data_IF_423903093909
#
_entry.id   IF_423903093909
#
_cell.length_a   1.000
_cell.length_b   1.000
_cell.length_c   1.000
_cell.angle_alpha   90.00
_cell.angle_beta   90.00
_cell.angle_gamma   90.00
#
_symmetry.space_group_name_H-M   'P 1'
#
loop_
_entity.id
_entity.type
_entity.pdbx_description
1 polymer ?
#
# COMPACT_ATOMS: atom_id res chain seq x y z
N UNK A 1 35.23 50.81 28.60
CA UNK A 1 36.61 50.98 27.53
C UNK A 1 36.42 50.09 26.96
N UNK A 2 36.98 50.59 25.26
CA UNK A 2 36.92 49.46 24.61
C UNK A 2 38.55 48.81 23.58
N UNK A 3 37.86 48.07 22.91
CA UNK A 3 39.23 47.42 21.90
C UNK A 3 39.37 46.15 22.08
N UNK A 4 39.21 45.22 21.16
CA UNK A 4 39.15 45.21 19.39
C UNK A 4 38.97 43.78 19.24
N UNK A 5 38.67 44.01 18.08
CA UNK A 5 39.04 42.40 17.30
C UNK A 5 39.94 42.47 16.49
N UNK A 6 40.64 41.50 14.98
CA UNK A 6 39.77 39.93 15.16
C UNK A 6 40.81 38.84 15.34
N UNK A 7 40.57 38.01 14.59
CA UNK A 7 41.01 36.74 14.22
C UNK A 7 40.10 36.52 13.35
N UNK A 8 40.51 36.33 11.91
CA UNK A 8 39.81 35.31 10.48
C UNK A 8 40.55 34.35 11.08
N UNK A 9 40.36 32.70 10.89
CA UNK A 9 40.40 31.29 10.47
C UNK A 9 39.73 30.98 9.48
N UNK A 10 39.90 31.55 8.61
CA UNK A 10 39.11 30.47 7.11
C UNK A 10 39.60 29.22 6.88
N UNK A 11 39.01 28.48 7.67
CA UNK A 11 39.40 27.07 6.66
C UNK A 11 38.88 27.10 5.24
N UNK A 12 38.93 27.14 4.18
CA UNK A 12 38.52 26.82 2.97
C UNK A 12 39.08 25.28 2.66
N UNK A 13 38.14 24.39 2.57
CA UNK A 13 38.50 22.64 3.01
C UNK A 13 37.97 22.86 1.05
N UNK A 14 38.16 22.78 -0.01
CA UNK A 14 37.74 22.40 -1.04
C UNK A 14 37.43 20.93 -1.33
N UNK A 15 35.84 20.80 -0.93
CA UNK A 15 35.12 19.45 -1.90
C UNK A 15 34.89 19.83 -3.48
N UNK A 16 35.43 19.24 -4.11
CA UNK A 16 35.03 18.94 -5.82
C UNK A 16 33.60 18.22 -5.39
N UNK A 17 32.23 18.71 -5.30
CA UNK A 17 30.91 18.13 -5.20
C UNK A 17 30.76 17.45 -6.91
N UNK A 18 31.63 16.60 -7.30
CA UNK A 18 30.65 15.96 -8.22
C UNK A 18 28.91 15.67 -8.59
N UNK A 19 28.68 16.87 -9.11
CA UNK A 19 26.97 17.12 -8.86
C UNK A 19 26.51 16.01 -10.16
N UNK A 20 26.28 14.84 -9.78
CA UNK A 20 25.23 13.61 -9.65
C UNK A 20 23.94 14.32 -9.40
N UNK A 21 22.80 14.46 -10.08
CA UNK A 21 21.63 14.65 -10.12
C UNK A 21 21.00 14.22 -8.98
N UNK A 22 20.64 15.35 -8.00
CA UNK A 22 19.97 15.25 -6.71
C UNK A 22 18.57 14.76 -7.27
N UNK A 23 18.69 13.09 -7.39
CA UNK A 23 17.24 12.72 -7.68
C UNK A 23 16.18 12.67 -6.02
N UNK A 24 15.21 14.07 -6.34
CA UNK A 24 14.35 14.68 -5.57
C UNK A 24 13.84 13.38 -5.12
N UNK A 25 14.17 13.16 -3.57
CA UNK A 25 12.92 11.89 -3.07
C UNK A 25 11.92 12.55 -2.97
N UNK A 26 10.59 11.76 -3.80
CA UNK A 26 9.42 11.67 -3.77
C UNK A 26 8.82 12.47 -2.73
N UNK A 27 8.48 13.96 -2.79
CA UNK A 27 8.49 14.48 -1.12
C UNK A 27 6.75 14.72 -1.50
N UNK A 28 5.65 13.66 -1.23
CA UNK A 28 4.56 13.70 -1.39
C UNK A 28 3.95 12.82 -0.84
N UNK A 29 3.08 12.93 0.19
CA UNK A 29 1.72 11.50 0.82
C UNK A 29 1.56 10.61 -0.49
N UNK A 30 1.84 9.35 -0.40
CA UNK A 30 1.34 8.46 -1.95
C UNK A 30 0.24 8.96 -2.12
N UNK A 31 -0.09 8.88 -3.48
CA UNK A 31 -1.72 8.40 -3.83
C UNK A 31 -2.18 7.51 -3.54
N UNK A 32 -3.64 7.22 -3.60
CA UNK A 32 -4.12 5.77 -2.84
C UNK A 32 -3.73 4.31 -3.79
N UNK A 33 -3.85 4.91 -5.12
CA UNK A 33 -3.33 3.74 -5.87
C UNK A 33 -1.79 3.11 -5.38
N UNK A 34 -1.02 4.13 -5.37
CA UNK A 34 0.27 3.75 -5.30
C UNK A 34 0.53 3.02 -3.83
N UNK A 35 0.00 3.19 -2.68
CA UNK A 35 -0.63 3.15 -1.38
C UNK A 35 -1.05 1.31 -1.86
N UNK A 36 -2.17 1.38 -2.26
CA UNK A 36 -2.51 -0.29 -2.47
C UNK A 36 -1.63 -1.07 -3.24
N UNK A 37 -0.85 -0.41 -4.35
CA UNK A 37 0.05 -1.33 -5.11
C UNK A 37 1.14 -1.81 -4.10
N UNK A 38 1.20 -0.79 -3.53
CA UNK A 38 2.37 -0.93 -2.92
C UNK A 38 2.17 -2.24 -1.30
N UNK A 39 1.15 -1.93 -1.09
CA UNK A 39 0.28 -3.18 -0.10
C UNK A 39 0.36 -4.47 -0.59
N UNK A 40 -0.58 -4.14 -2.19
CA UNK A 40 -0.40 -5.78 -2.79
C UNK A 40 1.21 -6.50 -2.97
N UNK A 41 1.93 -5.29 -3.18
CA UNK A 41 3.43 -6.01 -3.60
C UNK A 41 3.73 -6.81 -2.54
N UNK A 42 3.74 -6.10 -0.99
CA UNK A 42 4.01 -7.17 -0.42
C UNK A 42 3.16 -8.08 0.22
N UNK A 43 2.52 -8.43 -0.48
CA UNK A 43 1.88 -9.77 -0.78
C UNK A 43 2.33 -10.52 -1.57
N UNK A 44 2.89 -10.04 -2.66
CA UNK A 44 3.50 -11.01 -3.73
C UNK A 44 4.53 -11.59 -4.03
N UNK A 45 5.23 -12.21 -3.93
CA UNK A 45 6.15 -13.12 -3.98
C UNK A 45 7.70 -12.27 -4.89
N UNK A 46 8.05 -12.18 -4.12
CA UNK A 46 9.57 -11.40 -4.75
C UNK A 46 10.30 -11.84 -6.39
N UNK A 47 9.96 -12.76 -6.68
CA UNK A 47 9.90 -13.46 -8.10
C UNK A 47 9.04 -12.31 -9.11
N UNK A 48 8.10 -11.98 -8.54
CA UNK A 48 6.57 -11.28 -9.45
C UNK A 48 6.97 -9.75 -9.22
N UNK A 49 7.71 -9.35 -8.46
CA UNK A 49 7.94 -7.97 -8.07
C UNK A 49 8.10 -7.26 -8.69
N UNK A 50 9.05 -7.23 -9.63
CA UNK A 50 9.91 -6.35 -10.66
C UNK A 50 8.60 -6.04 -11.71
N UNK A 51 7.65 -6.78 -12.08
CA UNK A 51 7.00 -6.37 -13.08
C UNK A 51 5.70 -6.48 -12.46
N UNK A 52 4.76 -6.60 -10.96
CA UNK A 52 3.90 -6.02 -10.68
C UNK A 52 3.43 -5.09 -10.10
N UNK A 53 4.70 -4.25 -10.26
CA UNK A 53 4.25 -2.67 -9.93
C UNK A 53 2.99 -2.15 -11.56
N UNK A 54 3.74 -2.39 -12.69
CA UNK A 54 2.98 -2.24 -14.15
C UNK A 54 1.74 -3.04 -14.39
N UNK A 55 1.90 -3.84 -14.07
CA UNK A 55 0.74 -5.11 -13.65
C UNK A 55 -0.55 -4.92 -13.02
N UNK A 56 -0.42 -4.10 -12.07
CA UNK A 56 -0.95 -3.98 -11.11
C UNK A 56 -2.47 -3.12 -11.44
N UNK A 57 -3.84 -3.38 -11.21
CA UNK A 57 -4.94 -2.70 -11.56
C UNK A 57 -5.40 -2.29 -10.32
N UNK A 58 -5.82 -0.88 -9.78
CA UNK A 58 -6.63 -0.61 -8.49
C UNK A 58 -7.85 -0.22 -8.83
N UNK A 59 -8.87 -0.51 -8.90
CA UNK A 59 -10.34 -0.19 -9.13
C UNK A 59 -11.22 0.29 -7.49
N UNK A 60 -10.97 1.30 -7.64
CA UNK A 60 -11.66 2.00 -6.54
C UNK A 60 -13.58 2.03 -6.39
N UNK A 61 -14.01 1.02 -5.66
CA UNK A 61 -15.81 0.89 -6.21
C UNK A 61 -16.43 2.13 -5.75
N UNK A 62 -15.82 1.98 -4.40
CA UNK A 62 -16.83 2.77 -3.12
C UNK A 62 -15.62 3.80 -2.70
N UNK A 63 -16.68 5.48 -2.15
CA UNK A 63 -15.61 5.99 -1.23
C UNK A 63 -16.44 6.88 -0.29
N UNK A 64 -16.44 6.87 0.90
CA UNK A 64 -16.83 8.05 2.01
C UNK A 64 -16.20 9.04 2.06
N UNK A 65 -16.68 10.17 1.63
CA UNK A 65 -15.79 11.64 1.85
C UNK A 65 -14.59 11.37 0.99
N UNK A 66 -13.01 12.34 1.85
CA UNK A 66 -11.87 11.53 1.19
C UNK A 66 -10.81 10.80 2.12
N UNK A 67 -11.61 10.46 3.16
CA UNK A 67 -10.76 9.79 4.43
C UNK A 67 -11.37 8.04 4.02
N UNK A 68 -12.23 7.74 3.61
CA UNK A 68 -12.37 6.07 3.20
C UNK A 68 -12.44 5.60 1.75
N UNK A 69 -11.46 4.56 1.21
CA UNK A 69 -12.09 4.16 -0.25
C UNK A 69 -12.07 2.70 -0.10
N UNK A 70 -12.65 1.79 -0.55
CA UNK A 70 -12.92 0.45 -0.75
C UNK A 70 -13.15 -0.26 -2.54
N UNK A 71 -12.17 -0.52 -2.54
CA UNK A 71 -12.17 -1.26 -4.05
C UNK A 71 -11.69 -3.25 -4.04
N UNK A 72 -11.07 -3.17 -5.27
CA UNK A 72 -10.30 -4.32 -5.57
C UNK A 72 -9.03 -4.38 -6.11
N UNK A 73 -7.87 -5.11 -6.14
CA UNK A 73 -6.09 -4.65 -6.31
C UNK A 73 -6.19 -5.88 -7.39
N UNK A 74 -5.99 -5.96 -8.73
CA UNK A 74 -5.73 -7.25 -9.19
C UNK A 74 -4.23 -6.81 -9.99
N UNK A 75 -3.59 -8.07 -9.77
CA UNK A 75 -2.01 -8.21 -10.37
C UNK A 75 -2.78 -9.15 -11.60
N UNK A 76 -2.74 -8.63 -12.44
CA UNK A 76 -2.94 -9.11 -13.50
C UNK A 76 -1.79 -10.23 -14.28
N UNK A 77 -1.83 -11.38 -14.82
CA UNK A 77 -1.00 -12.68 -14.87
C UNK A 77 0.28 -12.23 -16.57
N UNK A 78 1.27 -12.05 -15.96
CA UNK A 78 2.16 -12.31 -17.34
C UNK A 78 1.37 -13.30 -18.69
N UNK A 79 1.70 -12.87 -19.74
CA UNK A 79 0.99 -13.54 -21.16
C UNK A 79 1.85 -15.03 -20.93
N UNK A 80 2.07 -15.88 -20.24
CA UNK A 80 2.89 -16.75 -19.81
C UNK A 80 1.40 -18.21 -20.19
N UNK A 81 1.46 -19.39 -20.53
CA UNK A 81 0.72 -20.88 -20.07
C UNK A 81 0.93 -21.15 -18.32
N UNK A 82 -0.07 -21.19 -17.96
CA UNK A 82 -0.59 -21.35 -16.53
C UNK A 82 -0.11 -20.75 -15.38
N UNK A 83 -0.11 -19.32 -15.81
CA UNK A 83 -0.01 -17.80 -15.09
C UNK A 83 -1.54 -17.61 -14.96
N UNK A 84 -2.56 -17.73 -13.26
CA UNK A 84 -3.02 -16.73 -13.36
C UNK A 84 -2.94 -15.16 -11.95
N UNK A 85 -4.08 -14.57 -12.53
CA UNK A 85 -4.25 -13.15 -11.84
C UNK A 85 -4.47 -13.71 -10.54
N UNK A 86 -4.00 -12.48 -9.59
CA UNK A 86 -4.11 -12.54 -8.27
C UNK A 86 -5.16 -11.19 -7.85
N UNK A 87 -6.08 -11.42 -6.92
CA UNK A 87 -7.15 -10.78 -7.07
C UNK A 87 -7.58 -10.12 -5.29
N UNK A 88 -7.21 -9.23 -5.01
CA UNK A 88 -7.52 -9.06 -3.00
C UNK A 88 -8.76 -7.75 -3.14
N UNK A 89 -9.38 -7.69 -2.24
CA UNK A 89 -10.32 -6.53 -1.77
C UNK A 89 -9.45 -5.83 -1.29
N UNK A 90 -9.52 -4.50 -1.03
CA UNK A 90 -8.92 -3.28 -0.27
C UNK A 90 -9.80 -2.78 0.34
N UNK A 91 -9.36 -2.11 1.56
CA UNK A 91 -10.12 -0.75 2.27
C UNK A 91 -9.02 -0.13 2.94
N UNK A 92 -9.23 1.28 2.70
CA UNK A 92 -8.47 2.18 3.31
C UNK A 92 -8.82 3.39 3.84
N UNK A 93 -7.57 3.79 4.69
CA UNK A 93 -8.44 4.90 5.59
C UNK A 93 -7.50 6.01 5.49
N UNK A 94 -7.69 7.52 5.39
CA UNK A 94 -6.63 8.67 5.35
C UNK A 94 -6.31 8.74 6.78
N UNK A 95 -5.23 8.69 6.65
CA UNK A 95 -4.30 9.31 8.21
C UNK A 95 -3.51 10.48 7.55
N UNK A 96 -3.01 10.75 8.86
CA UNK A 96 -2.19 11.90 8.85
C UNK A 96 -0.63 11.84 7.87
N UNK A 97 -0.16 10.64 7.62
CA UNK A 97 0.77 10.16 6.95
C UNK A 97 0.74 9.82 5.12
N UNK A 98 -0.59 9.63 5.22
CA UNK A 98 -1.01 8.85 4.46
C UNK A 98 -2.38 8.22 4.01
N UNK A 99 -2.18 6.90 3.30
CA UNK A 99 -3.39 5.98 3.28
C UNK A 99 -2.93 4.38 4.27
N UNK A 100 -3.53 4.43 5.27
CA UNK A 100 -3.75 2.62 5.64
C UNK A 100 -4.07 2.24 4.76
N UNK A 101 -3.48 0.96 3.90
CA UNK A 101 -4.20 0.18 3.63
C UNK A 101 -4.17 -1.04 4.14
N UNK A 102 -5.01 -2.06 4.22
CA UNK A 102 -5.55 -3.49 4.55
C UNK A 102 -5.96 -4.39 3.20
N UNK A 103 -5.44 -5.28 2.84
CA UNK A 103 -5.63 -6.23 1.74
C UNK A 103 -6.78 -7.38 2.63
N UNK A 104 -7.78 -8.04 2.27
CA UNK A 104 -8.85 -8.91 2.22
C UNK A 104 -7.41 -10.08 2.74
N UNK A 105 -7.70 -10.49 4.18
CA UNK A 105 -6.99 -11.70 4.67
C UNK A 105 -5.44 -11.02 5.18
N UNK A 106 -5.49 -9.71 5.08
CA UNK A 106 -4.34 -9.50 6.14
C UNK A 106 -4.82 -8.88 7.46
N UNK A 107 -4.22 -9.19 9.07
CA UNK A 107 -4.59 -9.46 10.15
C UNK A 107 -5.42 -8.03 10.75
N UNK A 108 -4.98 -6.84 10.27
CA UNK A 108 -5.38 -5.62 10.67
C UNK A 108 -6.68 -4.90 9.71
N UNK A 109 -7.07 -5.99 8.35
CA UNK A 109 -8.19 -6.03 7.65
C UNK A 109 -9.99 -5.66 8.52
N UNK A 110 -10.13 -6.53 9.45
CA UNK A 110 -11.20 -6.88 10.26
C UNK A 110 -10.92 -5.58 11.41
N UNK A 111 -10.00 -4.78 11.46
CA UNK A 111 -10.09 -3.82 12.60
C UNK A 111 -10.15 -2.46 11.81
N UNK A 112 -9.83 -2.79 10.69
CA UNK A 112 -10.13 -1.63 9.76
C UNK A 112 -11.46 -1.20 9.39
N UNK A 113 -12.01 -2.51 8.97
CA UNK A 113 -13.52 -2.65 8.46
C UNK A 113 -14.41 -2.25 9.87
N UNK A 114 -14.12 -3.12 11.16
CA UNK A 114 -14.93 -2.30 11.91
C UNK A 114 -15.48 -0.96 12.19
N UNK A 115 -14.73 0.09 11.48
CA UNK A 115 -14.97 1.60 11.51
C UNK A 115 -14.85 2.32 10.21
N UNK A 116 -15.04 1.05 9.51
CA UNK A 116 -15.40 1.92 8.05
C UNK A 116 -16.29 2.36 7.47
N UNK A 117 -16.62 4.19 7.49
CA UNK A 117 -17.98 4.65 6.67
C UNK A 117 -18.15 4.10 5.14
N UNK A 118 -17.15 3.81 4.45
CA UNK A 118 -17.65 3.04 3.35
C UNK A 118 -18.45 1.93 3.30
N UNK A 119 -18.25 1.34 4.12
CA UNK A 119 -19.35 0.23 4.33
C UNK A 119 -20.43 -0.21 5.00
N UNK A 120 -21.23 -0.46 4.30
CA UNK A 120 -22.61 -0.63 5.24
C UNK A 120 -22.75 -1.35 6.71
N UNK A 121 -23.68 -0.93 7.38
CA UNK A 121 -23.65 -2.18 8.94
C UNK A 121 -23.18 -3.63 8.67
N UNK A 122 -24.02 -4.22 7.72
CA UNK A 122 -23.96 -5.63 7.85
C UNK A 122 -22.53 -6.14 6.90
N UNK A 123 -22.05 -5.07 5.99
CA UNK A 123 -20.37 -5.60 5.27
C UNK A 123 -19.67 -5.41 6.35
N UNK A 124 -19.20 -4.85 7.65
CA UNK A 124 -18.89 -4.44 8.50
C UNK A 124 -19.39 -5.80 9.05
N UNK A 125 -20.01 -6.31 9.57
CA UNK A 125 -20.31 -7.42 10.37
C UNK A 125 -19.92 -8.47 9.48
N UNK A 126 -20.09 -8.64 8.61
CA UNK A 126 -19.35 -9.78 7.97
C UNK A 126 -17.48 -9.76 7.74
N UNK A 127 -17.22 -8.60 7.68
CA UNK A 127 -15.61 -8.67 7.35
C UNK A 127 -14.94 -8.68 8.78
N UNK A 128 -15.96 -8.36 10.04
CA UNK A 128 -15.07 -8.22 11.29
C UNK A 128 -15.58 -9.78 11.60
N UNK A 129 -16.73 -10.58 11.62
CA UNK A 129 -16.46 -12.00 12.38
C UNK A 129 -15.83 -12.78 11.77
N UNK A 130 -14.92 -13.24 12.20
CA UNK A 130 -13.78 -14.44 11.91
C UNK A 130 -14.39 -15.60 10.91
N UNK A 131 -13.76 -15.59 9.86
CA UNK A 131 -14.10 -16.72 9.23
C UNK A 131 -13.87 -17.94 9.91
N UNK A 132 -15.00 -18.82 10.55
CA UNK A 132 -14.48 -20.11 10.60
C UNK A 132 -13.80 -20.75 9.97
N UNK A 133 -12.85 -21.25 8.81
CA UNK A 133 -12.48 -22.22 8.31
C UNK A 133 -13.18 -22.89 7.83
N UNK A 134 -14.57 -23.36 8.26
CA UNK A 134 -14.84 -25.22 8.14
C UNK A 134 -14.01 -25.42 6.70
N UNK A 135 -12.99 -26.13 6.67
CA UNK A 135 -12.47 -27.00 5.93
C UNK A 135 -13.75 -27.79 5.69
N UNK A 136 -14.84 -27.64 4.25
CA UNK A 136 -15.64 -28.38 3.90
C UNK A 136 -15.53 -29.95 3.67
N UNK A 137 -15.03 -30.89 4.56
CA UNK A 137 -14.37 -31.66 5.12
C UNK A 137 -13.81 -32.61 3.52
N UNK A 138 -13.23 -32.83 2.87
CA UNK A 138 -12.84 -32.85 1.35
C UNK A 138 -13.61 -34.49 0.83
N UNK A 139 -14.87 -34.40 0.49
CA UNK A 139 -15.40 -35.54 0.04
C UNK A 139 -15.56 -35.18 -1.56
N UNK A 140 -14.94 -35.23 -2.21
CA UNK A 140 -15.17 -35.12 -3.99
C UNK A 140 -15.58 -36.40 -4.18
N UNK A 141 -16.73 -36.60 -3.77
CA UNK A 141 -17.84 -37.99 -4.39
C UNK A 141 -18.97 -37.28 -5.44
N UNK A 142 -18.79 -37.09 -6.29
CA UNK A 142 -18.87 -36.56 -7.40
C UNK A 142 -19.79 -37.57 -7.80
N UNK A 143 -21.33 -37.37 -7.80
CA UNK A 143 -22.67 -38.24 -8.14
C UNK A 143 -22.42 -38.33 -9.95
#
# INVERSE_FOLDING_TARGET
MAKAYPLLLAIVLGGVLTGGPAAAAPSGVPSLPDAVTAALLSHTPTTLAATARSRTQVTVQRRAGSGWAFGSAVLTAPAQPDAYPLGWLFLAHREAGGWRVELEGDRGFADLAGGAAVLSPAEREVFTTPSRVEYAGGDFRTG
#
